data_IF_457801284758
#
_entry.id   IF_457801284758
#
_cell.length_a   1.000
_cell.length_b   1.000
_cell.length_c   1.000
_cell.angle_alpha   90.00
_cell.angle_beta   90.00
_cell.angle_gamma   90.00
#
_symmetry.space_group_name_H-M   'P 1'
#
loop_
_entity.id
_entity.type
_entity.pdbx_description
1 polymer ?
#
# COMPACT_ATOMS: atom_id res chain seq x y z
N UNK A 1 -14.23 -8.39 -16.61
CA UNK A 1 -13.23 -8.62 -15.66
C UNK A 1 -13.18 -7.59 -15.00
N UNK A 2 -13.07 -7.96 -13.85
CA UNK A 2 -13.16 -6.69 -12.39
C UNK A 2 -11.55 -6.53 -11.98
N UNK A 3 -11.18 -5.32 -11.60
CA UNK A 3 -9.77 -5.04 -10.63
C UNK A 3 -9.68 -6.00 -9.99
N UNK A 4 -11.14 -6.45 -8.83
CA UNK A 4 -10.87 -7.48 -7.99
C UNK A 4 -10.76 -8.65 -8.09
N UNK A 5 -9.94 -9.00 -9.41
CA UNK A 5 -9.73 -9.98 -10.07
C UNK A 5 -7.93 -10.27 -9.44
N UNK A 6 -7.06 -8.68 -9.75
CA UNK A 6 -6.29 -8.96 -9.76
C UNK A 6 -5.58 -8.67 -8.48
N UNK A 7 -4.03 -9.63 -8.92
CA UNK A 7 -3.22 -9.59 -7.13
C UNK A 7 -2.76 -8.39 -6.53
N UNK A 8 -2.46 -8.50 -6.90
CA UNK A 8 -1.97 -6.62 -6.42
C UNK A 8 -3.23 -5.85 -5.86
N UNK A 9 -4.34 -5.92 -6.10
CA UNK A 9 -4.98 -4.99 -5.71
C UNK A 9 -5.25 -5.90 -4.12
N UNK A 10 -5.77 -7.30 -4.44
CA UNK A 10 -6.03 -8.26 -2.98
C UNK A 10 -5.09 -7.85 -1.98
N UNK A 11 -3.70 -8.15 -2.45
CA UNK A 11 -2.73 -7.57 -1.38
C UNK A 11 -2.63 -5.91 -1.06
N UNK A 12 -3.42 -5.19 -2.20
CA UNK A 12 -3.40 -3.85 -1.50
C UNK A 12 -4.54 -3.63 0.39
N UNK A 13 -5.56 -4.62 -0.42
CA UNK A 13 -6.80 -4.54 0.41
C UNK A 13 -6.21 -4.90 1.63
N UNK A 14 -5.88 -6.48 1.37
CA UNK A 14 -5.16 -6.66 3.01
C UNK A 14 -4.16 -6.20 3.62
N UNK A 15 -3.65 -5.22 3.00
CA UNK A 15 -2.67 -4.30 3.58
C UNK A 15 -3.05 -3.21 4.70
N UNK A 16 -4.45 -2.78 3.74
CA UNK A 16 -5.54 -1.48 4.34
C UNK A 16 -5.84 -1.86 5.67
N UNK A 17 -6.44 -2.91 5.26
CA UNK A 17 -7.44 -3.98 7.19
C UNK A 17 -6.16 -3.97 7.94
N UNK A 18 -5.40 -4.75 7.26
CA UNK A 18 -3.66 -4.89 9.02
C UNK A 18 -3.52 -3.45 9.43
N UNK A 19 -3.04 -2.51 8.39
CA UNK A 19 -3.19 -1.25 8.70
C UNK A 19 -4.10 -0.60 9.75
N UNK A 20 -4.81 -0.89 9.28
CA UNK A 20 -6.30 0.38 9.81
C UNK A 20 -6.38 -0.78 11.50
N UNK A 21 -6.38 -1.66 11.57
CA UNK A 21 -6.58 -3.04 12.73
C UNK A 21 -5.19 -2.21 13.63
N UNK A 22 -4.09 -2.23 13.01
CA UNK A 22 -2.96 -1.73 13.90
C UNK A 22 -2.82 -0.55 14.75
N UNK A 23 -3.75 0.31 13.86
CA UNK A 23 -3.45 1.77 14.44
C UNK A 23 -4.30 2.14 15.46
N UNK A 24 -5.56 1.22 15.20
CA UNK A 24 -6.42 1.11 16.25
C UNK A 24 -6.29 0.83 17.32
N UNK A 25 -5.45 -0.51 17.24
CA UNK A 25 -5.40 -1.03 18.69
C UNK A 25 -4.06 -1.47 19.23
N UNK A 26 -2.89 -1.05 18.06
CA UNK A 26 -1.21 -1.16 18.78
C UNK A 26 -0.90 0.13 18.77
N UNK A 27 -1.64 1.37 18.60
CA UNK A 27 -0.71 2.77 18.82
C UNK A 27 -1.27 3.51 19.86
N UNK A 28 -0.32 4.42 20.31
CA UNK A 28 -1.19 5.56 21.63
C UNK A 28 -2.25 5.87 20.57
N UNK A 29 -3.22 6.77 21.42
CA UNK A 29 -4.69 7.53 21.13
C UNK A 29 -3.90 8.46 20.44
N UNK A 30 -3.16 9.13 20.57
CA UNK A 30 -2.51 10.50 19.62
C UNK A 30 -2.24 10.32 18.36
N UNK A 31 -1.85 8.65 17.38
CA UNK A 31 -1.74 8.34 16.72
C UNK A 31 -2.62 8.54 16.02
N UNK A 32 -3.84 8.65 16.41
CA UNK A 32 -5.42 8.02 15.24
C UNK A 32 -5.21 10.05 14.61
N UNK A 33 -4.70 10.56 15.11
CA UNK A 33 -4.61 11.84 14.18
C UNK A 33 -3.04 12.60 13.49
N UNK A 34 -2.18 11.72 13.97
CA UNK A 34 -0.57 11.82 13.31
C UNK A 34 -0.24 10.79 12.76
N UNK A 35 0.80 10.33 12.51
CA UNK A 35 1.37 8.97 11.87
C UNK A 35 0.36 8.08 11.74
N UNK A 36 0.06 7.62 12.72
CA UNK A 36 -1.32 6.78 12.16
C UNK A 36 -2.22 6.92 11.30
N UNK A 37 -2.96 8.59 11.34
CA UNK A 37 -3.73 8.59 9.95
C UNK A 37 -2.65 8.69 8.89
N UNK A 38 -1.30 9.13 8.65
CA UNK A 38 -0.81 8.97 7.03
C UNK A 38 -0.86 7.97 6.88
N UNK A 39 -0.34 6.41 7.91
CA UNK A 39 -0.33 5.47 7.09
C UNK A 39 -1.55 4.89 6.51
N UNK A 40 -2.87 5.06 7.48
CA UNK A 40 -4.01 4.93 7.04
C UNK A 40 -4.33 5.16 5.45
N UNK A 41 -4.00 6.94 5.52
CA UNK A 41 -4.39 7.52 4.52
C UNK A 41 -3.41 6.95 2.92
N UNK A 42 -1.86 6.66 3.15
CA UNK A 42 -1.05 6.09 2.11
C UNK A 42 -1.61 5.05 1.42
N UNK A 43 -1.74 3.58 2.92
CA UNK A 43 -2.48 2.67 2.25
C UNK A 43 -3.54 2.64 1.38
N UNK A 44 -4.45 3.12 1.75
CA UNK A 44 -5.87 3.76 0.76
C UNK A 44 -5.51 4.35 -0.33
N UNK A 45 -4.34 5.17 -0.32
CA UNK A 45 -4.12 5.33 -1.98
C UNK A 45 -3.20 4.47 -3.02
N UNK A 46 -2.63 3.53 -2.22
CA UNK A 46 -2.28 2.27 -3.37
C UNK A 46 -2.85 1.55 -3.75
N UNK A 47 -4.18 1.33 -2.95
CA UNK A 47 -5.39 0.56 -3.15
C UNK A 47 -6.49 1.08 -4.80
N UNK A 48 -6.62 2.98 -3.96
CA UNK A 48 -7.57 3.55 -4.99
C UNK A 48 -6.53 4.07 -6.42
N UNK A 49 -5.31 3.55 -5.92
CA UNK A 49 -4.87 4.16 -7.48
C UNK A 49 -4.10 2.77 -8.42
N UNK A 50 -4.59 1.44 -7.59
CA UNK A 50 -4.71 0.42 -8.68
C UNK A 50 -6.29 0.15 -9.12
N UNK A 51 -7.08 0.46 -8.81
CA UNK A 51 -8.39 0.90 -9.26
C UNK A 51 -8.53 1.28 -10.03
N UNK A 52 -7.96 2.90 -9.59
CA UNK A 52 -8.11 4.27 -11.00
C UNK A 52 -7.59 3.78 -12.52
N UNK A 53 -5.84 3.03 -12.12
CA UNK A 53 -5.47 2.47 -13.18
C UNK A 53 -5.76 1.48 -14.45
N UNK A 54 -6.67 0.77 -13.33
CA UNK A 54 -7.02 -0.22 -14.07
C UNK A 54 -8.32 -0.01 -14.80
N UNK A 55 -9.56 0.88 -14.43
CA UNK A 55 -10.50 1.59 -14.94
C UNK A 55 -10.01 2.25 -16.11
N UNK A 56 -8.37 2.88 -15.96
CA UNK A 56 -8.04 3.66 -17.53
C UNK A 56 -7.09 2.47 -18.48
N UNK A 57 -7.18 1.31 -17.68
CA UNK A 57 -6.09 0.11 -19.13
C UNK A 57 -6.21 0.20 -20.47
N UNK A 58 -7.10 0.88 -21.27
CA UNK A 58 -7.84 1.24 -22.27
C UNK A 58 -6.59 1.85 -22.66
N UNK A 59 -5.90 3.10 -21.79
CA UNK A 59 -4.91 3.98 -22.47
C UNK A 59 -3.30 3.46 -21.26
N UNK A 60 -2.83 2.63 -22.36
CA UNK A 60 -1.43 2.15 -21.79
C UNK A 60 -0.63 3.27 -20.75
N UNK A 61 -0.42 4.56 -21.11
CA UNK A 61 0.61 5.53 -20.23
C UNK A 61 -0.66 5.82 -19.37
N UNK A 62 -1.73 6.01 -19.49
CA UNK A 62 -2.96 6.29 -17.87
C UNK A 62 -2.33 5.39 -17.00
N UNK A 63 -2.98 4.29 -17.55
CA UNK A 63 -2.53 2.83 -16.58
C UNK A 63 -1.60 2.34 -15.98
N UNK A 64 -0.15 2.67 -16.89
CA UNK A 64 1.12 2.94 -15.73
C UNK A 64 1.61 4.06 -15.01
N UNK A 65 0.95 5.51 -15.43
CA UNK A 65 0.91 6.65 -14.56
C UNK A 65 0.44 6.30 -13.03
N UNK A 66 -0.81 5.68 -13.14
CA UNK A 66 -1.55 5.07 -11.81
C UNK A 66 -0.90 4.19 -11.25
N UNK A 67 -0.63 3.19 -11.56
CA UNK A 67 0.18 1.96 -11.01
C UNK A 67 1.64 2.87 -10.64
N UNK A 68 2.35 3.69 -11.25
CA UNK A 68 3.76 4.60 -10.53
C UNK A 68 3.15 5.28 -9.65
N UNK A 69 1.76 6.00 -9.24
CA UNK A 69 0.81 6.81 -7.88
C UNK A 69 1.35 5.77 -6.60
N UNK A 70 0.93 4.38 -7.19
CA UNK A 70 0.42 3.42 -6.61
C UNK A 70 1.70 2.63 -5.89
N UNK A 71 2.45 2.65 -6.52
CA UNK A 71 4.21 2.67 -5.91
C UNK A 71 4.72 3.49 -4.95
N UNK A 72 4.14 4.89 -5.56
CA UNK A 72 5.00 5.87 -4.57
C UNK A 72 4.13 5.79 -3.39
N UNK A 73 3.02 5.46 -3.15
CA UNK A 73 2.30 5.76 -2.47
C UNK A 73 2.60 4.37 -1.00
N UNK A 74 2.86 3.04 -1.65
CA UNK A 74 3.45 2.17 -1.29
C UNK A 74 4.53 2.33 -0.07
N UNK A 75 5.52 3.14 -1.24
CA UNK A 75 6.92 3.70 -0.39
C UNK A 75 6.62 4.53 0.70
N UNK A 76 5.68 5.45 0.65
CA UNK A 76 5.48 6.13 1.67
C UNK A 76 4.77 5.57 3.34
N UNK A 77 3.74 4.54 2.78
CA UNK A 77 3.05 3.54 3.65
C UNK A 77 4.39 2.78 4.31
N UNK A 78 5.61 2.06 3.71
CA UNK A 78 6.60 1.65 4.41
C UNK A 78 7.49 2.95 5.50
N UNK A 79 7.22 3.77 5.04
CA UNK A 79 8.14 5.10 5.68
C UNK A 79 7.42 5.56 6.71
N UNK A 80 5.80 5.50 6.81
CA UNK A 80 5.26 5.79 7.89
C UNK A 80 5.54 4.73 8.65
N UNK A 81 5.32 3.07 8.00
CA UNK A 81 5.72 2.06 8.96
C UNK A 81 7.04 2.38 10.30
N UNK A 82 7.78 2.50 9.36
CA UNK A 82 9.39 2.58 9.94
C UNK A 82 9.41 3.69 11.43
N UNK A 83 8.57 4.94 10.57
CA UNK A 83 8.33 6.05 11.55
C UNK A 83 7.90 5.80 13.19
N UNK A 84 6.81 4.95 12.84
CA UNK A 84 6.09 4.37 13.94
C UNK A 84 7.17 3.40 15.16
N UNK A 85 7.88 2.95 14.00
CA UNK A 85 8.98 1.67 14.87
C UNK A 85 9.71 2.88 15.56
N UNK A 86 10.57 3.59 15.18
CA UNK A 86 11.24 4.35 15.43
C UNK A 86 10.72 5.28 16.34
N UNK A 87 9.80 6.06 16.98
CA UNK A 87 8.98 6.93 17.67
C UNK A 87 8.84 6.12 18.71
N UNK A 88 8.97 4.69 19.11
CA UNK A 88 8.20 3.75 19.38
C UNK A 88 6.86 4.35 19.35
N UNK A 89 5.68 4.80 18.56
CA UNK A 89 4.51 4.13 18.97
C UNK A 89 4.20 2.63 18.78
N UNK A 90 4.94 2.38 17.80
CA UNK A 90 4.29 0.82 17.38
C UNK A 90 5.80 -0.28 18.07
N UNK A 91 5.16 -0.94 18.72
CA UNK A 91 6.16 -1.69 20.16
C UNK A 91 6.12 -3.00 19.88
N UNK A 92 5.41 -3.75 18.78
CA UNK A 92 5.13 -4.78 18.42
C UNK A 92 6.07 -5.05 17.25
N UNK A 93 7.17 -6.09 17.64
CA UNK A 93 8.09 -6.08 16.56
C UNK A 93 7.46 -7.06 15.31
N UNK A 94 7.15 -8.12 15.95
CA UNK A 94 6.26 -9.66 15.17
C UNK A 94 5.31 -8.79 14.00
N UNK A 95 4.51 -8.13 14.56
CA UNK A 95 3.37 -7.06 13.51
C UNK A 95 3.65 -6.43 12.88
N UNK A 96 5.10 -5.30 13.61
CA UNK A 96 5.93 -4.57 12.24
C UNK A 96 6.38 -5.31 11.57
N UNK A 97 7.04 -6.39 11.48
CA UNK A 97 7.67 -7.32 10.71
C UNK A 97 6.32 -7.90 9.65
N UNK A 98 5.80 -8.76 10.16
CA UNK A 98 4.69 -8.96 9.12
C UNK A 98 3.98 -7.87 7.94
N UNK A 99 3.37 -6.58 8.93
CA UNK A 99 3.30 -5.69 7.63
C UNK A 99 4.18 -5.05 7.05
N UNK A 100 5.55 -5.05 7.45
CA UNK A 100 6.54 -4.59 6.63
C UNK A 100 7.20 -5.53 5.47
N UNK A 101 6.78 -6.70 5.81
CA UNK A 101 6.79 -7.52 4.41
C UNK A 101 5.49 -7.78 3.70
N UNK A 102 4.50 -7.58 4.14
CA UNK A 102 3.38 -7.49 3.08
C UNK A 102 3.79 -6.68 2.07
N UNK A 103 3.68 -5.34 2.83
CA UNK A 103 4.18 -3.87 1.57
C UNK A 103 4.90 -4.36 1.05
N UNK A 104 6.40 -4.55 1.72
CA UNK A 104 7.38 -5.11 0.40
C UNK A 104 7.16 -6.03 -0.63
N UNK A 105 6.28 -6.57 -0.36
CA UNK A 105 5.59 -8.00 -1.43
C UNK A 105 5.01 -7.13 -2.15
N UNK A 106 4.04 -6.14 -1.84
CA UNK A 106 3.05 -6.02 -2.73
C UNK A 106 3.72 -4.54 -3.91
N UNK A 107 5.04 -3.87 -3.17
CA UNK A 107 6.18 -3.48 -4.17
C UNK A 107 6.10 -3.98 -5.13
N UNK A 108 7.12 -4.89 -4.93
CA UNK A 108 7.57 -6.04 -5.83
C UNK A 108 6.67 -6.35 -6.67
N UNK A 109 5.45 -6.99 -6.65
CA UNK A 109 4.20 -6.97 -7.18
C UNK A 109 3.78 -6.32 -8.40
N UNK A 110 3.84 -5.00 -7.72
CA UNK A 110 3.44 -3.45 -8.24
C UNK A 110 4.80 -3.60 -9.40
N UNK A 111 5.72 -3.74 -9.10
CA UNK A 111 7.01 -3.42 -10.52
C UNK A 111 7.04 -4.59 -11.51
N UNK A 112 6.63 -5.78 -10.71
CA UNK A 112 6.73 -6.72 -11.76
C UNK A 112 5.45 -6.81 -12.79
N UNK A 113 4.49 -6.13 -12.02
CA UNK A 113 2.87 -5.77 -12.82
C UNK A 113 3.04 -4.62 -13.78
N UNK A 114 3.60 -3.64 -13.70
CA UNK A 114 4.33 -3.05 -14.21
C UNK A 114 5.50 -3.18 -15.84
N UNK A 115 5.72 -3.72 -15.57
CA UNK A 115 6.94 -4.27 -16.02
C UNK A 115 6.53 -5.47 -17.22
N UNK A 116 4.87 -6.03 -16.77
CA UNK A 116 4.40 -6.68 -17.84
C UNK A 116 3.63 -5.93 -18.80
N UNK A 117 2.97 -4.86 -18.40
CA UNK A 117 2.33 -4.11 -19.28
C UNK A 117 2.86 -3.57 -20.22
N UNK A 118 4.43 -2.89 -19.46
CA UNK A 118 5.48 -1.86 -20.43
C UNK A 118 6.23 -3.32 -21.63
N UNK A 119 6.42 -4.95 -21.55
CA UNK A 119 6.59 -5.23 -22.34
C UNK A 119 5.64 -5.93 -23.28
N UNK A 120 4.45 -5.91 -22.86
CA UNK A 120 3.34 -6.33 -24.03
C UNK A 120 2.87 -5.30 -25.16
N UNK A 121 3.76 -3.74 -24.72
CA UNK A 121 3.69 -3.44 -26.38
C UNK A 121 4.38 -3.62 -27.41
#
# INVERSE_FOLDING_TARGET
>A
MSYRNLEIWKLARNNVIDIHKMTLTKLPKFEMFEEGSQIRRSSKSVRSNIVEGYGRRKYTGDYLRFLTYSISSNDETIDHLETLLETESLKDEALYKEIWNNIDHLGKMLNRFIQSIENAK
#
